data_IF_110448514652
#
_entry.id   IF_110448514652
#
_cell.length_a   1.000
_cell.length_b   1.000
_cell.length_c   1.000
_cell.angle_alpha   90.00
_cell.angle_beta   90.00
_cell.angle_gamma   90.00
#
_symmetry.space_group_name_H-M   'P 1'
#
loop_
_entity.id
_entity.type
_entity.pdbx_description
1 polymer ?
#
# COMPACT_ATOMS: atom_id res chain seq x y z
N UNK A 1 -24.73 -24.55 7.89
CA UNK A 1 -23.88 -24.29 6.84
C UNK A 1 -22.71 -24.11 6.99
N UNK A 2 -21.74 -24.27 6.28
CA UNK A 2 -20.64 -23.79 6.08
C UNK A 2 -19.96 -22.64 5.94
N UNK A 3 -19.73 -22.34 6.71
CA UNK A 3 -19.45 -19.96 6.43
C UNK A 3 -17.94 -20.61 6.21
N UNK A 4 -17.92 -20.15 4.80
CA UNK A 4 -16.62 -20.51 3.69
C UNK A 4 -15.51 -19.28 4.65
N UNK A 5 -14.76 -20.75 4.70
CA UNK A 5 -13.10 -19.60 4.93
C UNK A 5 -12.91 -18.99 4.04
N UNK A 6 -13.54 -17.49 4.40
CA UNK A 6 -12.54 -16.42 3.32
C UNK A 6 -11.01 -16.54 3.98
N UNK A 7 -10.07 -17.11 2.93
CA UNK A 7 -8.82 -17.00 3.34
C UNK A 7 -8.73 -15.65 3.93
N UNK A 8 -8.22 -15.30 5.15
CA UNK A 8 -7.56 -13.59 5.70
C UNK A 8 -6.53 -13.41 5.13
N UNK A 9 -6.32 -12.78 4.58
CA UNK A 9 -5.07 -11.79 3.79
C UNK A 9 -4.73 -11.68 5.44
N UNK A 10 -3.77 -13.16 5.98
CA UNK A 10 -2.87 -12.49 6.98
C UNK A 10 -2.14 -11.30 6.61
N UNK A 11 -1.82 -9.85 6.90
CA UNK A 11 -0.67 -9.11 6.54
C UNK A 11 0.66 -9.66 7.29
N UNK A 12 0.84 -10.74 6.29
CA UNK A 12 2.33 -11.01 6.22
C UNK A 12 3.24 -9.86 6.46
N UNK A 13 3.29 -9.46 7.23
CA UNK A 13 4.38 -8.02 6.80
C UNK A 13 5.47 -7.79 6.14
N UNK A 14 6.16 -8.99 5.39
CA UNK A 14 6.91 -9.05 4.61
C UNK A 14 6.46 -9.25 2.91
N UNK A 15 5.21 -9.50 2.71
CA UNK A 15 4.32 -9.73 1.29
C UNK A 15 3.70 -7.95 0.91
N UNK A 16 3.47 -7.26 2.59
CA UNK A 16 2.92 -6.26 2.43
C UNK A 16 4.31 -4.85 2.20
N UNK A 17 5.09 -5.09 2.16
CA UNK A 17 6.67 -4.51 2.43
C UNK A 17 7.13 -4.47 1.01
N UNK A 18 7.48 -5.76 0.68
CA UNK A 18 7.66 -5.85 -0.99
C UNK A 18 6.68 -5.48 -1.97
N UNK A 19 4.94 -5.81 -1.26
CA UNK A 19 4.27 -4.76 -2.21
C UNK A 19 4.15 -3.26 -2.48
N UNK A 20 4.51 -2.93 -1.20
CA UNK A 20 4.64 -1.27 -1.11
C UNK A 20 5.94 -0.87 -2.19
N UNK A 21 7.34 -1.66 -2.04
CA UNK A 21 8.24 -1.58 -2.69
C UNK A 21 7.96 -1.74 -4.11
N UNK A 22 7.13 -2.51 -4.82
CA UNK A 22 6.83 -2.58 -5.84
C UNK A 22 5.65 -1.63 -6.63
N UNK A 23 5.07 -1.28 -5.49
CA UNK A 23 4.55 -0.02 -6.21
C UNK A 23 5.07 1.42 -7.05
N UNK A 24 6.26 1.66 -5.16
CA UNK A 24 7.00 3.04 -5.25
C UNK A 24 7.15 2.71 -6.55
N UNK A 25 8.13 1.64 -7.27
CA UNK A 25 9.35 1.44 -8.21
C UNK A 25 8.35 1.51 -8.94
N UNK A 26 6.91 1.12 -9.91
CA UNK A 26 5.88 1.51 -10.82
C UNK A 26 5.72 2.91 -11.00
N UNK A 27 5.77 3.73 -9.97
CA UNK A 27 5.02 4.71 -9.95
C UNK A 27 6.31 5.92 -9.48
N UNK A 28 7.36 6.26 -10.29
CA UNK A 28 8.78 7.24 -9.91
C UNK A 28 7.79 8.19 -10.03
N UNK A 29 7.18 9.26 -10.75
CA UNK A 29 6.89 10.10 -10.85
C UNK A 29 5.66 10.48 -9.98
N UNK A 30 5.18 9.52 -8.86
CA UNK A 30 3.97 9.65 -7.90
C UNK A 30 5.23 10.20 -6.34
N UNK A 31 5.83 9.71 -6.75
CA UNK A 31 6.69 9.69 -5.25
C UNK A 31 7.85 11.27 -5.64
N UNK A 32 8.13 11.01 -7.22
CA UNK A 32 8.79 12.55 -7.14
C UNK A 32 7.76 13.74 -6.94
N UNK A 33 6.64 14.29 -7.34
CA UNK A 33 5.54 14.84 -7.05
C UNK A 33 5.24 14.73 -4.94
N UNK A 34 5.32 14.11 -4.80
CA UNK A 34 5.31 13.49 -3.24
C UNK A 34 6.43 14.40 -2.76
N UNK A 35 7.60 13.90 -2.88
CA UNK A 35 8.76 14.90 -2.49
C UNK A 35 8.54 16.20 -2.72
N UNK A 36 8.29 16.63 -4.02
CA UNK A 36 7.95 17.96 -4.23
C UNK A 36 7.25 18.75 -3.98
N UNK A 37 6.08 18.43 -2.57
CA UNK A 37 5.12 18.79 -1.68
C UNK A 37 3.82 18.45 -2.32
N UNK A 38 3.55 17.78 -3.33
CA UNK A 38 2.04 17.22 -3.82
C UNK A 38 1.32 16.05 -2.58
N UNK A 39 0.80 16.90 -1.50
CA UNK A 39 0.88 15.76 -0.36
C UNK A 39 -0.44 14.65 -1.07
N UNK A 40 -1.39 14.88 -2.09
CA UNK A 40 -1.70 13.76 -2.62
C UNK A 40 -1.50 12.84 -3.24
N UNK A 41 -0.34 12.51 -3.47
CA UNK A 41 0.54 11.70 -4.53
C UNK A 41 0.46 10.75 -3.33
N UNK A 42 0.57 10.91 -2.04
CA UNK A 42 0.53 9.91 -0.84
C UNK A 42 -0.39 9.20 -1.17
N UNK A 43 -1.61 9.84 -0.62
CA UNK A 43 -2.66 9.17 -0.73
C UNK A 43 -3.15 8.35 -2.41
N UNK A 44 -2.31 8.23 -3.51
CA UNK A 44 -2.40 7.43 -4.82
C UNK A 44 -1.71 6.60 -4.45
N UNK A 45 -0.56 5.96 -3.81
CA UNK A 45 0.45 5.74 -3.44
C UNK A 45 -0.53 4.26 -2.66
N UNK A 46 -1.43 4.82 -1.26
CA UNK A 46 -2.15 4.03 -0.40
C UNK A 46 -3.19 3.56 -1.05
N UNK A 47 -4.09 4.42 -2.05
CA UNK A 47 -5.13 3.72 -2.83
C UNK A 47 -4.36 2.89 -3.33
N UNK A 48 -3.51 1.95 -4.57
CA UNK A 48 -3.06 1.40 -4.78
C UNK A 48 -2.52 0.46 -4.99
N UNK A 49 -1.98 0.45 -3.55
CA UNK A 49 -1.31 -0.75 -2.65
C UNK A 49 -3.22 -1.51 -1.79
N UNK A 50 -4.02 -0.35 -1.57
CA UNK A 50 -5.11 -1.04 -0.69
C UNK A 50 -5.81 -1.49 -2.12
N UNK A 51 -5.83 -1.33 -3.19
CA UNK A 51 -6.53 -1.64 -4.24
C UNK A 51 -5.90 -3.45 -4.44
N UNK A 52 -4.35 -3.64 -4.71
CA UNK A 52 -3.74 -4.78 -4.42
C UNK A 52 -4.04 -5.79 -3.49
N UNK A 53 -4.36 -5.40 -2.72
CA UNK A 53 -4.32 -6.24 -1.39
C UNK A 53 -6.16 -6.12 -1.63
N UNK A 54 -6.80 -5.73 -2.53
CA UNK A 54 -8.22 -5.95 -2.24
C UNK A 54 -9.25 -5.31 -1.24
N UNK A 55 -8.34 -4.70 -0.16
CA UNK A 55 -8.79 -3.63 0.36
C UNK A 55 -8.95 -4.39 2.02
N UNK A 56 -8.10 -5.32 2.07
CA UNK A 56 -7.58 -6.25 3.17
C UNK A 56 -6.55 -5.85 4.02
N UNK A 57 -5.43 -4.71 3.47
CA UNK A 57 -4.35 -4.15 3.94
C UNK A 57 -5.23 -2.88 5.01
N UNK A 58 -4.13 -2.66 5.78
CA UNK A 58 -5.26 -1.01 6.66
C UNK A 58 -4.37 -0.04 5.99
N UNK A 59 -5.52 1.25 5.64
CA UNK A 59 -4.62 2.11 4.75
C UNK A 59 -3.83 3.08 5.72
N UNK A 60 -4.12 2.71 7.15
CA UNK A 60 -3.00 3.93 7.69
C UNK A 60 -1.69 3.27 8.00
N UNK A 61 -1.34 1.73 8.16
CA UNK A 61 -0.50 1.05 8.55
C UNK A 61 0.39 1.28 6.84
N UNK A 62 -0.09 1.48 5.66
CA UNK A 62 0.32 1.48 4.33
C UNK A 62 1.40 2.80 4.59
N UNK A 63 0.16 3.76 4.79
CA UNK A 63 0.50 5.52 4.81
C UNK A 63 1.97 5.54 5.57
N UNK A 64 1.93 4.66 6.89
CA UNK A 64 3.61 5.07 7.96
C UNK A 64 4.55 3.97 6.90
N UNK A 65 4.19 2.38 6.05
CA UNK A 65 5.09 2.33 5.14
C UNK A 65 6.08 2.66 4.64
N UNK A 66 4.96 3.12 3.78
CA UNK A 66 5.34 4.17 2.48
C UNK A 66 6.00 5.49 2.97
N UNK A 67 5.67 6.29 3.96
CA UNK A 67 6.47 7.16 4.83
C UNK A 67 7.68 7.22 5.19
N UNK A 68 7.96 5.62 5.72
CA UNK A 68 9.44 5.25 6.27
C UNK A 68 10.99 5.25 5.04
N UNK A 69 9.83 4.41 3.77
CA UNK A 69 10.36 4.27 2.51
C UNK A 69 11.20 5.35 1.57
N UNK A 70 10.61 6.88 2.43
CA UNK A 70 11.42 7.82 1.49
C UNK A 70 12.09 8.87 1.83
#
# INVERSE_FOLDING_TARGET
MKKEFIPKFEEDPFLLDELIDTVIDENPKVMLDYRSGVQSSLDMLVREVIKRTEGKADATKVRHMILRKL
#
